data_IF_176042332379
#
_entry.id   IF_176042332379
#
_cell.length_a   1.000
_cell.length_b   1.000
_cell.length_c   1.000
_cell.angle_alpha   90.00
_cell.angle_beta   90.00
_cell.angle_gamma   90.00
#
_symmetry.space_group_name_H-M   'P 1'
#
loop_
_entity.id
_entity.type
_entity.pdbx_description
1 polymer ?
#
# COMPACT_ATOMS: atom_id res chain seq x y z
N UNK A 1 6.41 22.54 4.02
CA UNK A 1 5.63 21.24 4.02
C UNK A 1 4.41 20.99 3.57
N UNK A 2 3.64 22.44 4.30
CA UNK A 2 2.31 22.35 3.68
C UNK A 2 2.30 22.47 2.50
N UNK A 3 2.89 24.10 1.83
CA UNK A 3 3.32 24.18 0.59
C UNK A 3 3.39 22.71 -0.30
N UNK A 4 4.17 22.01 -0.14
CA UNK A 4 4.44 20.95 -0.93
C UNK A 4 3.65 20.05 -1.26
N UNK A 5 2.80 19.90 -0.14
CA UNK A 5 1.29 18.96 -0.22
C UNK A 5 -0.05 19.66 -0.73
N UNK A 6 -0.09 20.85 -1.07
CA UNK A 6 -0.65 21.48 -1.44
C UNK A 6 -0.56 21.58 -2.91
N UNK A 7 0.40 21.66 -3.58
CA UNK A 7 1.03 21.55 -4.63
C UNK A 7 1.00 20.13 -5.45
N UNK A 8 1.20 19.43 -4.85
CA UNK A 8 1.00 17.95 -5.30
C UNK A 8 -0.49 17.55 -5.25
N UNK A 9 -1.33 18.23 -4.62
CA UNK A 9 -2.93 17.83 -4.61
C UNK A 9 -3.75 19.01 -5.44
N UNK A 10 -3.11 20.18 -5.96
CA UNK A 10 -3.60 20.23 -6.80
C UNK A 10 -3.00 20.12 -8.53
N UNK A 11 -1.82 19.53 -8.38
CA UNK A 11 -1.50 18.78 -9.86
C UNK A 11 -2.00 17.46 -9.86
N UNK A 12 -2.43 16.92 -8.93
CA UNK A 12 -3.44 15.78 -8.74
C UNK A 12 -4.54 16.03 -9.50
N UNK A 13 -5.20 17.14 -8.59
CA UNK A 13 -6.58 17.61 -9.36
C UNK A 13 -6.25 18.03 -10.96
N UNK A 14 -5.09 18.46 -11.43
CA UNK A 14 -5.09 18.73 -13.15
C UNK A 14 -5.12 17.80 -13.54
N UNK A 15 -4.48 16.46 -12.99
CA UNK A 15 -4.09 15.02 -14.03
C UNK A 15 -5.45 14.10 -14.04
N UNK A 16 -6.89 14.85 -12.86
CA UNK A 16 -8.13 14.24 -13.12
C UNK A 16 -8.28 13.46 -12.32
N UNK A 17 -7.46 13.06 -11.05
CA UNK A 17 -6.92 12.59 -9.79
C UNK A 17 -8.38 13.26 -8.94
N UNK A 18 -9.27 12.20 -7.75
CA UNK A 18 -10.17 12.75 -7.19
C UNK A 18 -9.63 13.07 -5.46
N UNK A 19 -7.94 12.48 -5.66
CA UNK A 19 -7.76 12.40 -3.72
C UNK A 19 -5.90 12.00 -3.97
N UNK A 20 -5.19 13.01 -3.29
CA UNK A 20 -3.90 12.94 -3.15
C UNK A 20 -3.89 12.64 -1.38
N UNK A 21 -2.81 11.71 -1.09
CA UNK A 21 -2.13 11.77 0.47
C UNK A 21 -0.90 11.14 0.37
N UNK A 22 -0.53 11.33 1.20
CA UNK A 22 0.77 11.29 1.88
C UNK A 22 1.38 10.63 2.97
N UNK A 23 2.06 9.31 2.90
CA UNK A 23 1.78 8.62 4.38
C UNK A 23 3.19 7.77 4.12
N UNK A 24 3.85 7.58 5.41
CA UNK A 24 4.79 7.38 5.94
C UNK A 24 5.16 5.84 5.34
N UNK A 25 6.20 5.73 4.81
CA UNK A 25 6.87 4.28 4.29
C UNK A 25 7.10 3.28 5.46
N UNK A 26 5.82 2.58 6.62
CA UNK A 26 6.19 2.08 7.38
C UNK A 26 5.23 0.91 6.80
N UNK A 27 5.36 -0.43 7.59
CA UNK A 27 4.40 -1.47 7.05
C UNK A 27 3.29 -1.39 7.70
N UNK A 28 2.15 -1.46 7.31
CA UNK A 28 0.63 -1.51 7.52
C UNK A 28 0.39 -2.07 9.00
N UNK A 29 -0.18 -0.92 9.77
CA UNK A 29 -1.03 -1.62 10.81
C UNK A 29 -1.76 -3.44 10.61
N UNK A 30 -2.27 -3.24 9.76
CA UNK A 30 -2.88 -4.67 9.85
C UNK A 30 -2.57 -6.04 8.73
N UNK A 31 -1.06 -5.42 8.68
CA UNK A 31 -0.13 -6.45 8.09
C UNK A 31 -0.03 -8.29 8.43
N UNK A 32 -0.46 -7.91 10.03
CA UNK A 32 -0.52 -9.67 10.63
C UNK A 32 -2.29 -10.44 10.21
N UNK A 33 -2.78 -9.23 9.85
CA UNK A 33 -4.04 -9.64 9.88
C UNK A 33 -4.12 -10.08 8.04
N UNK A 34 -3.30 -9.40 7.17
CA UNK A 34 -3.08 -9.68 5.50
C UNK A 34 -2.24 -11.51 6.26
N UNK A 35 -0.88 -10.95 6.70
CA UNK A 35 -0.59 -12.94 7.14
C UNK A 35 -1.10 -14.01 7.14
N UNK A 36 -1.94 -13.37 7.94
CA UNK A 36 -3.05 -14.80 8.64
C UNK A 36 -4.21 -15.78 7.12
N UNK A 37 -4.56 -13.71 6.76
CA UNK A 37 -5.07 -14.53 5.73
C UNK A 37 -4.49 -14.82 4.72
N UNK A 38 -3.75 -14.90 4.48
CA UNK A 38 -2.05 -15.63 3.61
C UNK A 38 -2.15 -16.89 3.98
N UNK A 39 -1.86 -17.31 4.85
CA UNK A 39 -1.47 -18.74 5.39
C UNK A 39 -2.92 -19.33 5.80
N UNK A 40 -3.78 -19.05 5.80
CA UNK A 40 -5.49 -19.73 5.74
C UNK A 40 -5.67 -19.87 4.14
N UNK A 41 -5.05 -19.93 2.93
CA UNK A 41 -5.04 -20.04 1.28
C UNK A 41 -6.40 -18.98 1.17
N UNK A 42 -6.76 -17.96 1.77
CA UNK A 42 -8.34 -16.92 1.55
C UNK A 42 -7.99 -16.22 0.08
N UNK A 43 -6.81 -16.31 -0.59
CA UNK A 43 -6.74 -15.93 -1.48
C UNK A 43 -7.22 -16.04 -2.76
N UNK A 44 -7.46 -17.48 -2.44
CA UNK A 44 -8.04 -18.55 -3.93
C UNK A 44 -7.10 -18.18 -4.90
N UNK A 45 -7.40 -18.41 -6.09
CA UNK A 45 -6.84 -18.19 -6.80
C UNK A 45 -5.61 -17.17 -7.47
N UNK A 46 -5.52 -16.21 -6.48
CA UNK A 46 -4.62 -14.98 -6.96
C UNK A 46 -3.20 -15.44 -5.99
N UNK A 47 -2.94 -16.44 -6.51
CA UNK A 47 -1.74 -16.86 -5.87
C UNK A 47 -0.36 -16.16 -6.17
N UNK A 48 -0.57 -15.03 -7.02
CA UNK A 48 0.39 -13.54 -6.52
C UNK A 48 0.42 -13.09 -5.59
N UNK A 49 -0.82 -12.87 -4.89
CA UNK A 49 -0.49 -12.63 -3.10
C UNK A 49 0.12 -13.08 -2.15
N UNK A 50 0.68 -14.36 -2.37
CA UNK A 50 1.24 -15.38 -1.36
C UNK A 50 2.33 -15.58 -1.48
N UNK A 51 3.23 -15.06 -3.06
CA UNK A 51 4.32 -14.91 -3.41
C UNK A 51 5.18 -14.61 -2.24
N UNK A 52 6.46 -15.45 -2.31
CA UNK A 52 7.77 -14.96 -0.59
C UNK A 52 7.96 -13.91 -0.99
N UNK A 53 8.43 -13.14 -2.14
CA UNK A 53 8.38 -11.93 -2.10
C UNK A 53 7.83 -11.14 -1.90
N UNK A 54 6.92 -10.67 -2.53
CA UNK A 54 5.43 -10.07 -2.25
C UNK A 54 5.38 -9.94 -0.64
N UNK A 55 5.65 -10.59 -0.04
CA UNK A 55 5.30 -11.08 1.29
C UNK A 55 6.99 -10.00 2.31
N UNK A 56 8.08 -10.51 1.51
CA UNK A 56 8.93 -9.38 2.26
C UNK A 56 8.81 -8.36 1.40
N UNK A 57 8.31 -7.95 0.82
CA UNK A 57 7.94 -6.78 0.93
C UNK A 57 6.76 -5.84 1.29
N UNK A 58 6.14 -6.39 2.01
CA UNK A 58 4.77 -5.62 2.72
C UNK A 58 5.34 -5.55 4.13
N UNK A 59 6.79 -6.70 4.70
CA UNK A 59 7.00 -6.74 5.83
C UNK A 59 8.05 -5.36 5.82
N UNK A 60 8.96 -5.40 4.63
CA UNK A 60 10.11 -4.23 4.53
C UNK A 60 9.85 -3.41 3.38
N UNK A 61 9.81 -2.43 3.44
CA UNK A 61 9.41 -1.79 2.36
C UNK A 61 9.86 -1.02 1.81
N UNK A 62 11.53 -1.59 2.12
CA UNK A 62 13.15 -0.82 1.30
C UNK A 62 13.76 -1.65 0.13
#
# INVERSE_FOLDING_TARGET
MADFFEDLRQQGKRLGFNMVGVVTAVPSPNLHAYQRWIDAEMHGQMAYLARPDRLARRQDLN
#
